data_IF_100796876964
#
_entry.id   IF_100796876964
#
_cell.length_a   1.000
_cell.length_b   1.000
_cell.length_c   1.000
_cell.angle_alpha   90.00
_cell.angle_beta   90.00
_cell.angle_gamma   90.00
#
_symmetry.space_group_name_H-M   'P 1'
#
loop_
_entity.id
_entity.type
_entity.pdbx_description
1 polymer ?
#
# COMPACT_ATOMS: atom_id res chain seq x y z
N UNK A 1 -52.19 -65.32 7.21
CA UNK A 1 -52.37 -64.25 8.20
C UNK A 1 -51.63 -63.02 7.93
N UNK A 2 -51.70 -62.24 7.24
CA UNK A 2 -52.72 -60.80 7.12
C UNK A 2 -53.05 -60.02 8.51
N UNK A 3 -52.87 -58.98 9.09
CA UNK A 3 -53.37 -57.99 8.74
C UNK A 3 -52.22 -56.93 9.32
N UNK A 4 -52.95 -55.43 8.16
CA UNK A 4 -52.13 -54.51 8.06
C UNK A 4 -53.02 -53.38 8.77
N UNK A 5 -52.81 -51.94 8.63
CA UNK A 5 -52.82 -50.75 9.20
C UNK A 5 -52.57 -50.51 10.68
N UNK A 6 -52.60 -48.58 10.62
CA UNK A 6 -52.84 -47.29 9.84
C UNK A 6 -51.83 -46.40 10.41
N UNK A 7 -52.12 -45.82 9.39
CA UNK A 7 -51.40 -44.25 9.09
C UNK A 7 -52.10 -43.19 10.07
N UNK A 8 -52.10 -42.52 10.96
CA UNK A 8 -52.11 -40.94 11.52
C UNK A 8 -51.53 -39.62 11.23
N UNK A 9 -51.66 -39.25 9.73
CA UNK A 9 -51.17 -37.89 9.80
C UNK A 9 -52.15 -36.97 10.08
N UNK A 10 -51.98 -36.01 11.17
CA UNK A 10 -52.34 -34.55 11.52
C UNK A 10 -51.53 -33.71 11.68
N UNK A 11 -52.04 -32.48 11.16
CA UNK A 11 -51.44 -31.15 10.53
C UNK A 11 -52.04 -30.53 11.22
N UNK A 12 -51.87 -29.11 12.01
CA UNK A 12 -52.28 -27.85 12.05
C UNK A 12 -51.49 -27.06 12.70
N UNK A 13 -51.20 -26.02 12.40
CA UNK A 13 -50.31 -24.64 13.20
C UNK A 13 -51.03 -23.55 13.95
N UNK A 14 -50.45 -23.20 15.03
CA UNK A 14 -50.04 -21.79 14.62
C UNK A 14 -48.90 -21.06 15.88
N UNK A 15 -48.15 -20.11 15.31
CA UNK A 15 -47.17 -19.90 15.90
C UNK A 15 -47.41 -19.14 17.36
N UNK A 16 -46.22 -19.66 18.72
CA UNK A 16 -46.10 -18.08 19.44
C UNK A 16 -44.93 -17.52 19.02
N UNK A 17 -45.37 -16.41 19.03
CA UNK A 17 -44.20 -15.19 19.13
C UNK A 17 -43.13 -15.22 20.11
N UNK A 18 -41.83 -14.63 19.84
CA UNK A 18 -41.07 -13.87 20.40
C UNK A 18 -40.10 -14.17 21.77
N UNK A 19 -39.52 -14.47 22.19
CA UNK A 19 -38.04 -13.56 22.35
C UNK A 19 -36.67 -14.11 21.73
N UNK A 20 -36.16 -13.42 20.49
CA UNK A 20 -35.69 -13.50 19.69
C UNK A 20 -34.58 -12.17 20.75
N UNK A 21 -33.78 -12.23 21.69
CA UNK A 21 -32.58 -11.52 22.32
C UNK A 21 -31.64 -11.44 20.89
N UNK A 22 -31.71 -10.23 20.50
CA UNK A 22 -30.81 -10.00 19.97
C UNK A 22 -29.42 -9.93 20.92
N UNK A 23 -28.60 -10.44 20.85
CA UNK A 23 -26.80 -10.08 21.12
C UNK A 23 -26.31 -9.16 20.73
N UNK A 24 -26.47 -7.85 20.82
CA UNK A 24 -26.52 -6.79 20.36
C UNK A 24 -24.84 -6.56 20.68
N UNK A 25 -23.60 -7.34 19.95
CA UNK A 25 -22.18 -6.68 19.65
C UNK A 25 -21.95 -5.31 19.52
N UNK A 26 -21.96 -4.95 20.61
CA UNK A 26 -21.65 -3.35 20.82
C UNK A 26 -20.49 -3.27 19.88
N UNK A 27 -20.64 -2.65 18.76
CA UNK A 27 -19.42 -2.50 17.78
C UNK A 27 -18.67 -1.01 18.83
N UNK A 28 -17.27 -1.68 18.90
CA UNK A 28 -16.71 -0.24 19.74
C UNK A 28 -16.37 0.27 18.48
N UNK A 29 -17.59 1.96 18.26
CA UNK A 29 -16.92 2.46 17.42
C UNK A 29 -15.63 2.81 18.00
N UNK A 30 -14.65 2.58 17.82
CA UNK A 30 -13.09 3.76 18.06
C UNK A 30 -13.18 4.73 17.08
N UNK A 31 -14.07 5.88 17.66
CA UNK A 31 -13.95 6.80 17.03
C UNK A 31 -12.55 7.43 17.35
N UNK A 32 -11.64 7.35 16.22
CA UNK A 32 -10.48 8.31 16.40
C UNK A 32 -10.76 9.81 16.03
N UNK A 33 -11.07 10.47 16.40
CA UNK A 33 -10.73 11.91 16.75
C UNK A 33 -8.87 11.43 16.31
N UNK A 34 -8.31 11.52 14.94
CA UNK A 34 -7.24 11.71 14.83
C UNK A 34 -7.48 13.25 15.34
N UNK A 35 -7.04 13.26 16.51
CA UNK A 35 -5.85 14.80 16.59
C UNK A 35 -5.14 14.71 16.00
N UNK A 36 -4.73 15.18 14.85
CA UNK A 36 -3.47 15.65 13.77
C UNK A 36 -2.98 16.85 15.04
N UNK A 37 -1.91 15.89 15.70
CA UNK A 37 -1.24 16.84 16.57
C UNK A 37 -0.04 17.19 15.65
N UNK A 38 -0.84 18.24 14.85
CA UNK A 38 -0.32 19.44 14.20
C UNK A 38 0.84 19.77 15.85
N UNK A 39 1.76 19.08 15.74
CA UNK A 39 3.06 19.76 16.93
C UNK A 39 3.36 21.17 16.18
N UNK A 40 3.08 21.84 16.94
CA UNK A 40 3.40 23.14 16.51
C UNK A 40 5.39 23.26 16.52
N UNK A 41 5.71 22.67 15.73
CA UNK A 41 7.31 22.49 15.95
C UNK A 41 7.52 24.05 15.27
N UNK A 42 8.27 24.73 16.45
CA UNK A 42 9.38 25.73 16.51
C UNK A 42 10.23 26.23 15.08
N UNK A 43 9.06 27.19 14.00
CA UNK A 43 9.74 26.93 12.75
C UNK A 43 11.47 28.07 13.03
N UNK A 44 12.53 27.33 12.92
CA UNK A 44 13.83 27.40 12.89
C UNK A 44 14.43 26.49 12.22
N UNK A 45 13.90 26.19 10.46
CA UNK A 45 14.40 25.70 9.04
C UNK A 45 14.07 25.89 8.05
N UNK A 46 13.22 27.17 7.84
CA UNK A 46 12.41 27.84 6.69
C UNK A 46 13.42 28.86 5.72
N UNK A 47 14.67 28.05 5.35
CA UNK A 47 15.83 29.10 4.59
C UNK A 47 15.47 28.62 3.25
N UNK A 48 15.75 27.46 3.15
CA UNK A 48 15.62 27.30 1.21
C UNK A 48 14.58 27.48 0.48
N UNK A 49 13.29 27.39 0.82
CA UNK A 49 12.03 27.32 -0.03
C UNK A 49 12.33 28.92 -0.24
N UNK A 50 12.54 30.37 0.52
CA UNK A 50 12.67 31.17 0.25
C UNK A 50 13.60 31.46 -0.85
N UNK A 51 14.45 31.30 -1.08
CA UNK A 51 16.01 31.34 -1.42
C UNK A 51 16.11 30.93 -2.74
N UNK A 52 15.34 29.49 -3.16
CA UNK A 52 15.51 28.50 -3.80
C UNK A 52 14.80 29.42 -5.35
N UNK A 53 14.08 30.24 -5.47
CA UNK A 53 13.49 30.51 -6.72
C UNK A 53 12.41 29.69 -6.99
N UNK A 54 11.99 28.84 -6.56
CA UNK A 54 11.42 27.71 -6.81
C UNK A 54 9.85 28.27 -6.95
N UNK A 55 8.86 27.86 -8.12
CA UNK A 55 7.86 28.71 -7.93
C UNK A 55 6.67 27.96 -6.63
N UNK A 56 5.69 29.13 -6.32
CA UNK A 56 5.02 28.42 -4.87
C UNK A 56 3.78 26.88 -4.81
N UNK A 57 3.75 26.62 -6.36
CA UNK A 57 3.32 25.55 -6.83
C UNK A 57 3.88 24.56 -6.25
N UNK A 58 5.33 24.34 -6.27
CA UNK A 58 5.98 23.40 -6.45
C UNK A 58 5.44 22.47 -4.83
N UNK A 59 4.89 23.43 -3.94
CA UNK A 59 4.78 23.29 -2.54
C UNK A 59 3.10 22.13 -2.25
N UNK A 60 2.68 22.43 -3.62
CA UNK A 60 1.43 22.01 -3.23
C UNK A 60 1.88 20.55 -4.07
N UNK A 61 2.41 20.29 -4.50
CA UNK A 61 3.00 18.95 -5.39
C UNK A 61 3.32 18.00 -4.63
N UNK A 62 2.24 17.01 -4.20
CA UNK A 62 2.76 16.12 -2.88
C UNK A 62 3.72 15.42 -3.24
N UNK A 63 4.67 14.89 -3.12
CA UNK A 63 5.98 14.31 -2.68
C UNK A 63 6.03 12.95 -2.09
N UNK A 64 7.07 11.88 -2.72
CA UNK A 64 6.89 10.55 -2.36
C UNK A 64 8.46 10.21 -1.89
N UNK A 65 8.88 9.77 -1.02
CA UNK A 65 10.11 9.36 -0.28
C UNK A 65 10.26 7.77 -0.12
N UNK A 66 10.63 6.85 -0.83
CA UNK A 66 10.73 5.33 -1.09
C UNK A 66 12.00 5.16 -1.32
N UNK A 67 12.12 3.62 -0.66
CA UNK A 67 13.17 2.82 -1.94
C UNK A 67 12.74 2.13 -3.33
N UNK A 68 13.42 2.35 -4.05
CA UNK A 68 12.96 1.73 -5.51
C UNK A 68 12.74 0.15 -5.21
N UNK A 69 11.08 -0.39 -5.54
CA UNK A 69 11.00 -1.98 -5.28
C UNK A 69 11.96 -2.42 -6.32
N UNK A 70 12.63 -4.17 -5.83
CA UNK A 70 13.44 -4.52 -7.09
C UNK A 70 12.17 -5.29 -8.14
N UNK A 71 12.85 -4.87 -9.56
CA UNK A 71 12.12 -5.08 -10.02
C UNK A 71 11.92 -6.62 -10.73
N UNK A 72 10.73 -7.81 -10.86
CA UNK A 72 10.47 -8.46 -11.05
C UNK A 72 10.95 -9.33 -12.53
N UNK A 73 11.25 -8.67 -13.44
CA UNK A 73 11.78 -9.51 -14.44
C UNK A 73 13.75 -9.33 -14.33
N UNK A 74 14.00 -8.82 -13.25
CA UNK A 74 15.97 -9.24 -13.38
C UNK A 74 15.79 -9.91 -11.08
N UNK A 75 16.72 -10.12 -11.60
CA UNK A 75 17.41 -10.58 -10.30
C UNK A 75 18.16 -9.63 -9.12
N UNK A 76 19.13 -8.58 -9.89
CA UNK A 76 19.70 -7.69 -9.29
C UNK A 76 19.04 -6.69 -8.32
N UNK A 77 19.94 -6.21 -7.63
CA UNK A 77 19.64 -5.17 -6.19
C UNK A 77 20.14 -3.96 -6.38
N UNK A 78 21.19 -3.87 -7.43
CA UNK A 78 22.05 -2.58 -6.98
C UNK A 78 21.30 -1.02 -6.81
N UNK A 79 20.17 -0.84 -7.64
CA UNK A 79 19.18 0.25 -7.28
C UNK A 79 18.31 0.42 -6.33
N UNK A 80 18.02 -1.15 -5.39
CA UNK A 80 17.46 -0.84 -4.49
C UNK A 80 17.57 -0.11 -3.08
N UNK A 81 19.14 0.14 -2.74
CA UNK A 81 19.99 0.51 -1.78
C UNK A 81 19.33 2.03 -1.86
N UNK A 82 19.22 2.97 -2.18
CA UNK A 82 19.07 4.25 -2.42
C UNK A 82 17.77 4.46 -2.19
N UNK A 83 17.64 5.75 -1.67
CA UNK A 83 16.23 6.27 -1.04
C UNK A 83 16.18 7.33 -2.20
N UNK A 84 14.78 7.00 -2.89
CA UNK A 84 14.31 8.52 -3.91
C UNK A 84 13.05 9.26 -3.37
N UNK A 85 13.04 10.27 -3.58
CA UNK A 85 12.15 11.72 -3.25
C UNK A 85 11.68 12.10 -5.35
N UNK A 86 10.58 11.06 -5.27
CA UNK A 86 9.72 11.53 -6.88
C UNK A 86 8.77 12.63 -6.39
N UNK A 87 8.13 13.20 -7.69
CA UNK A 87 6.82 13.52 -7.60
C UNK A 87 5.59 13.07 -7.35
N UNK A 88 4.44 13.56 -7.41
CA UNK A 88 3.43 12.84 -8.00
C UNK A 88 2.78 13.76 -9.02
N UNK A 89 2.39 12.49 -10.33
CA UNK A 89 2.21 13.20 -11.19
C UNK A 89 0.71 14.20 -10.83
N UNK A 90 0.99 15.54 -11.91
CA UNK A 90 -0.27 16.45 -11.66
C UNK A 90 -1.41 15.85 -12.77
N UNK A 91 -2.71 15.64 -12.39
CA UNK A 91 -3.36 15.48 -13.05
C UNK A 91 -4.17 15.98 -14.50
N UNK A 92 -3.95 17.57 -14.44
CA UNK A 92 -4.07 18.58 -15.39
C UNK A 92 -2.94 18.60 -16.16
N UNK A 93 -1.48 18.81 -15.46
CA UNK A 93 -0.46 19.23 -16.37
C UNK A 93 0.34 17.92 -16.82
N UNK A 94 -0.34 16.63 -16.45
CA UNK A 94 -0.13 15.54 -17.15
C UNK A 94 0.66 15.36 -18.36
N UNK A 95 0.32 14.06 -19.18
CA UNK A 95 0.76 13.64 -20.01
C UNK A 95 -0.51 14.28 -21.17
N UNK A 96 -0.27 14.44 -21.77
CA UNK A 96 -1.28 14.49 -23.38
C UNK A 96 -0.81 14.21 -24.55
N UNK A 97 -1.51 13.92 -25.62
CA UNK A 97 -1.58 13.46 -27.08
C UNK A 97 -0.71 14.42 -27.53
N UNK A 98 0.29 15.38 -28.44
CA UNK A 98 0.19 16.46 -29.37
C UNK A 98 -0.23 15.56 -30.73
N UNK A 99 -1.30 16.99 -30.96
CA UNK A 99 -2.11 16.43 -32.44
C UNK A 99 -1.50 15.98 -33.65
N UNK A 100 -0.04 16.81 -34.06
CA UNK A 100 0.79 16.72 -34.95
C UNK A 100 1.52 15.32 -35.11
N UNK A 101 2.49 15.10 -33.84
CA UNK A 101 2.80 13.71 -34.18
C UNK A 101 2.58 12.43 -33.24
N UNK A 102 1.67 12.75 -32.38
CA UNK A 102 1.40 12.07 -31.72
C UNK A 102 2.57 11.87 -30.45
N UNK A 103 3.08 12.26 -30.08
CA UNK A 103 4.49 12.91 -28.90
C UNK A 103 3.27 13.09 -27.33
N UNK A 104 3.83 12.29 -26.63
CA UNK A 104 3.24 12.48 -24.90
C UNK A 104 4.34 13.94 -24.67
N UNK A 105 3.23 14.36 -25.23
CA UNK A 105 3.67 16.37 -24.54
C UNK A 105 2.88 16.41 -22.67
N UNK A 106 3.91 17.24 -22.24
CA UNK A 106 3.53 17.62 -20.92
C UNK A 106 3.53 19.08 -20.17
N UNK A 107 2.67 19.35 -19.62
CA UNK A 107 3.12 20.81 -18.95
C UNK A 107 3.79 20.71 -17.44
N UNK A 108 4.09 19.55 -16.63
CA UNK A 108 4.68 19.09 -15.40
C UNK A 108 6.02 19.19 -15.39
N UNK A 109 6.45 20.39 -14.92
CA UNK A 109 8.15 20.50 -14.70
C UNK A 109 8.90 19.31 -13.76
N UNK A 110 8.14 19.16 -12.80
CA UNK A 110 8.71 17.91 -11.92
C UNK A 110 8.71 16.92 -12.38
N UNK A 111 7.70 16.27 -12.77
CA UNK A 111 7.63 15.29 -13.99
C UNK A 111 8.56 14.13 -13.81
N UNK A 112 9.97 14.68 -14.12
CA UNK A 112 11.25 14.16 -14.72
C UNK A 112 12.30 14.06 -13.52
N UNK A 113 11.85 14.93 -12.47
CA UNK A 113 12.96 15.26 -11.18
C UNK A 113 13.03 13.99 -10.48
N UNK A 114 13.79 13.00 -10.39
CA UNK A 114 13.89 11.70 -9.02
C UNK A 114 15.08 12.46 -8.53
N UNK A 115 15.52 12.60 -7.30
CA UNK A 115 16.37 13.01 -6.24
C UNK A 115 16.43 11.86 -5.58
N UNK A 116 18.25 11.54 -5.40
CA UNK A 116 18.97 10.29 -4.79
C UNK A 116 19.63 10.51 -3.20
N UNK A 117 18.68 9.84 -2.61
CA UNK A 117 19.68 10.03 -1.10
C UNK A 117 19.88 8.70 -0.17
N UNK A 118 21.19 8.57 0.53
CA UNK A 118 21.45 7.40 1.06
C UNK A 118 20.79 7.27 2.34
N UNK A 119 20.23 8.46 3.23
CA UNK A 119 19.92 7.76 4.38
C UNK A 119 17.92 8.55 4.11
N UNK A 120 16.92 7.67 5.05
CA UNK A 120 15.49 8.57 4.81
C UNK A 120 15.56 9.53 6.02
N UNK A 121 16.38 9.68 6.50
CA UNK A 121 16.24 10.87 7.35
C UNK A 121 17.08 12.32 6.44
N UNK A 122 17.72 12.01 5.89
CA UNK A 122 18.20 13.06 4.90
C UNK A 122 17.29 13.74 3.77
N UNK A 123 16.57 12.76 3.24
CA UNK A 123 15.30 12.88 2.30
C UNK A 123 14.16 13.50 2.87
N UNK A 124 13.55 13.25 4.19
CA UNK A 124 12.99 13.84 4.90
C UNK A 124 13.66 15.26 5.35
N UNK A 125 14.73 15.48 5.82
CA UNK A 125 15.08 17.14 6.19
C UNK A 125 15.24 17.69 5.20
N UNK A 126 15.44 17.35 3.25
CA UNK A 126 15.75 17.78 2.69
C UNK A 126 13.61 18.23 2.29
N UNK A 127 13.18 17.90 2.16
CA UNK A 127 11.62 18.21 1.70
C UNK A 127 11.14 19.45 2.40
N UNK A 128 11.55 19.02 4.19
CA UNK A 128 11.12 19.71 5.13
C UNK A 128 11.57 21.16 5.25
N UNK A 129 13.03 21.29 4.60
CA UNK A 129 13.88 22.86 4.60
C UNK A 129 13.27 23.11 3.14
N UNK A 130 12.40 22.75 2.01
CA UNK A 130 11.93 23.20 0.79
C UNK A 130 10.55 23.35 1.04
N UNK A 131 9.90 23.01 2.38
CA UNK A 131 8.22 23.12 2.69
C UNK A 131 7.55 22.16 1.75
N UNK A 132 8.12 21.24 1.47
CA UNK A 132 6.97 20.18 0.80
C UNK A 132 6.40 18.93 1.19
N UNK A 133 4.81 19.00 0.87
CA UNK A 133 4.42 17.75 1.48
C UNK A 133 4.78 16.47 1.31
N UNK A 134 4.82 15.45 1.98
CA UNK A 134 5.60 13.94 1.99
C UNK A 134 5.10 13.01 2.46
N UNK A 135 5.05 11.98 1.26
CA UNK A 135 3.94 10.42 2.05
C UNK A 135 5.67 9.97 1.96
N UNK A 136 6.05 9.30 3.18
CA UNK A 136 7.47 8.28 3.50
C UNK A 136 6.39 6.47 2.99
N UNK A 137 7.34 5.96 1.87
CA UNK A 137 6.53 4.48 1.82
C UNK A 137 7.86 3.50 2.64
N UNK A 138 7.85 2.86 3.50
CA UNK A 138 8.62 1.88 3.91
C UNK A 138 8.95 0.65 3.59
N UNK A 139 10.37 0.61 2.71
CA UNK A 139 10.75 -0.48 2.62
C UNK A 139 10.26 -1.99 2.55
N UNK A 140 9.70 -2.99 1.82
CA UNK A 140 9.17 -3.90 1.97
C UNK A 140 10.72 -5.20 1.53
N UNK A 141 11.22 -5.69 2.89
CA UNK A 141 12.17 -6.41 2.73
C UNK A 141 11.57 -8.00 2.73
N UNK A 142 12.44 -8.54 1.73
CA UNK A 142 12.16 -9.89 1.58
C UNK A 142 12.75 -10.74 2.71
N UNK A 143 11.71 -11.69 3.46
CA UNK A 143 12.02 -12.47 4.32
C UNK A 143 13.13 -13.84 3.69
N UNK A 144 14.17 -13.86 4.05
CA UNK A 144 15.19 -14.79 3.36
C UNK A 144 14.88 -15.83 4.64
N UNK A 145 14.13 -16.86 3.53
CA UNK A 145 14.01 -18.19 4.01
C UNK A 145 15.26 -19.36 3.48
N UNK A 146 15.41 -19.85 4.59
CA UNK A 146 16.70 -21.45 4.27
C UNK A 146 16.14 -22.07 3.40
N UNK A 147 16.87 -22.04 2.64
CA UNK A 147 16.71 -22.89 1.18
C UNK A 147 17.44 -24.21 1.14
N UNK A 148 17.43 -25.67 1.87
CA UNK A 148 18.31 -26.72 1.89
C UNK A 148 17.56 -27.12 0.55
N UNK A 149 18.87 -28.11 -0.28
CA UNK A 149 18.61 -28.47 -1.61
C UNK A 149 18.29 -30.13 -1.13
N UNK A 150 18.82 -30.76 -0.46
CA UNK A 150 18.49 -32.04 0.47
C UNK A 150 16.85 -32.00 0.72
N UNK A 151 16.10 -31.04 1.08
CA UNK A 151 14.44 -31.13 1.12
C UNK A 151 13.69 -31.30 -0.20
N UNK A 152 14.46 -31.24 -1.31
CA UNK A 152 13.61 -32.00 -2.48
C UNK A 152 13.64 -33.57 -2.96
N UNK A 153 14.53 -34.12 -1.52
CA UNK A 153 14.71 -35.62 -2.46
C UNK A 153 14.20 -36.21 -0.76
N UNK A 154 13.36 -35.60 0.36
CA UNK A 154 12.91 -35.59 1.18
C UNK A 154 11.81 -36.82 1.30
N UNK A 155 12.10 -38.52 1.98
CA UNK A 155 11.14 -39.21 2.31
C UNK A 155 10.12 -39.15 2.54
N UNK A 156 8.87 -38.92 1.99
CA UNK A 156 7.45 -38.82 2.60
C UNK A 156 6.66 -40.30 2.66
N UNK A 157 6.33 -41.48 4.21
CA UNK A 157 6.07 -42.39 3.94
C UNK A 157 4.48 -42.00 3.46
N UNK A 158 3.40 -41.04 3.18
CA UNK A 158 2.51 -41.16 3.03
C UNK A 158 2.61 -40.79 0.78
N UNK A 159 1.22 -41.27 0.56
CA UNK A 159 0.81 -40.59 -0.81
C UNK A 159 1.79 -39.30 -1.27
N UNK A 160 2.29 -39.21 -2.44
CA UNK A 160 3.07 -37.47 -2.53
C UNK A 160 2.26 -36.72 -3.57
N UNK A 161 2.35 -35.68 -2.29
CA UNK A 161 1.30 -34.16 -3.23
C UNK A 161 1.50 -33.85 -4.74
N UNK A 162 2.66 -34.00 -4.54
CA UNK A 162 3.55 -33.54 -6.29
C UNK A 162 4.38 -34.14 -6.66
N UNK A 163 4.63 -34.59 -7.78
CA UNK A 163 5.88 -35.05 -8.31
C UNK A 163 7.13 -33.87 -8.53
N UNK A 164 8.29 -33.70 -8.09
CA UNK A 164 9.09 -32.82 -7.97
C UNK A 164 9.64 -32.59 -9.21
N UNK A 165 9.92 -31.65 -9.86
CA UNK A 165 10.48 -31.62 -11.28
C UNK A 165 11.69 -30.85 -11.12
N UNK A 166 12.87 -31.12 -12.18
CA UNK A 166 13.99 -29.52 -11.60
C UNK A 166 13.74 -28.35 -12.96
#
# INVERSE_FOLDING_TARGET
>A
MSASLLVKQAMRATPLMASFRPATTSAIRFNSTSTSVTETREPVALQAEIVSGAPEEVRMHPCRIFKQSKASTQSGITNTGVWRLDFDTELQAGRFENELIGWASSADYMQALQMKFISKEDAIAFADKQGWEFTVQEPNQKIIKKKVYADNFKYSPKKLRFVKTK
#
